data_IF_313328804586
#
_entry.id   IF_313328804586
#
_cell.length_a   1.000
_cell.length_b   1.000
_cell.length_c   1.000
_cell.angle_alpha   90.00
_cell.angle_beta   90.00
_cell.angle_gamma   90.00
#
_symmetry.space_group_name_H-M   'P 1'
#
loop_
_entity.id
_entity.type
_entity.pdbx_description
1 polymer ?
#
# COMPACT_ATOMS: atom_id res chain seq x y z
N UNK A 1 -11.69 -10.43 -5.09
CA UNK A 1 -11.54 -9.74 -6.69
C UNK A 1 -9.83 -10.74 -7.22
N UNK A 2 -9.27 -11.31 -6.49
CA UNK A 2 -8.36 -12.15 -6.49
C UNK A 2 -8.31 -13.28 -7.23
N UNK A 3 -9.26 -13.82 -7.91
CA UNK A 3 -9.66 -15.33 -8.28
C UNK A 3 -9.56 -14.45 -9.85
N UNK A 4 -10.08 -13.82 -10.23
CA UNK A 4 -10.10 -12.98 -11.77
C UNK A 4 -8.65 -12.36 -12.07
N UNK A 5 -8.03 -11.96 -11.14
CA UNK A 5 -6.68 -11.22 -11.11
C UNK A 5 -5.98 -12.91 -11.19
N UNK A 6 -5.49 -13.47 -10.68
CA UNK A 6 -5.13 -15.37 -10.65
C UNK A 6 -5.75 -15.52 -12.18
N UNK A 7 -6.56 -15.78 -12.41
CA UNK A 7 -7.48 -16.28 -13.76
C UNK A 7 -6.70 -15.85 -15.16
N UNK A 8 -6.87 -14.02 -15.04
CA UNK A 8 -6.02 -13.37 -15.67
C UNK A 8 -4.50 -13.88 -15.87
N UNK A 9 -3.74 -13.83 -15.13
CA UNK A 9 -2.16 -14.38 -14.69
C UNK A 9 -2.06 -15.47 -15.03
N UNK A 10 -2.85 -16.46 -15.09
CA UNK A 10 -2.76 -17.78 -15.83
C UNK A 10 -2.75 -17.75 -17.32
N UNK A 11 -3.85 -16.69 -17.49
CA UNK A 11 -3.60 -17.21 -19.21
C UNK A 11 -2.79 -16.35 -19.62
N UNK A 12 -2.20 -15.18 -19.24
CA UNK A 12 -1.08 -14.62 -19.06
C UNK A 12 0.24 -15.42 -19.25
N UNK A 13 0.47 -16.19 -18.63
CA UNK A 13 1.82 -17.02 -18.62
C UNK A 13 1.59 -18.28 -19.18
N UNK A 14 0.22 -18.69 -19.67
CA UNK A 14 0.27 -19.92 -20.75
C UNK A 14 1.21 -19.90 -21.90
N UNK A 15 1.15 -18.85 -22.24
CA UNK A 15 1.97 -18.81 -23.81
C UNK A 15 0.62 -19.09 -25.13
N UNK A 16 -0.41 -19.54 -24.73
CA UNK A 16 -1.43 -19.85 -25.91
C UNK A 16 -2.15 -18.55 -26.33
N UNK A 17 -1.47 -17.46 -25.48
CA UNK A 17 -2.69 -15.96 -26.50
C UNK A 17 -1.73 -15.27 -26.71
N UNK A 18 -1.42 -14.93 -27.98
CA UNK A 18 -0.74 -13.69 -28.23
C UNK A 18 -1.31 -11.77 -27.46
N UNK A 19 -2.65 -12.32 -27.06
CA UNK A 19 -3.37 -11.22 -26.60
C UNK A 19 -4.68 -11.74 -25.43
N UNK A 20 -4.94 -11.31 -24.69
CA UNK A 20 -5.73 -11.53 -23.70
C UNK A 20 -6.72 -10.62 -23.09
N UNK A 21 -8.09 -10.35 -23.10
CA UNK A 21 -9.15 -9.67 -22.95
C UNK A 21 -9.61 -9.55 -21.17
N UNK A 22 -9.01 -8.36 -20.25
CA UNK A 22 -9.28 -8.58 -19.35
C UNK A 22 -10.34 -8.37 -18.59
N UNK A 23 -11.42 -8.65 -19.48
CA UNK A 23 -12.74 -8.30 -19.24
C UNK A 23 -13.84 -8.27 -17.82
N UNK A 24 -13.28 -10.14 -17.04
CA UNK A 24 -14.06 -10.04 -16.28
C UNK A 24 -13.00 -9.89 -14.92
N UNK A 25 -12.03 -9.56 -15.08
CA UNK A 25 -11.13 -8.63 -13.81
C UNK A 25 -11.68 -7.28 -14.29
N UNK A 26 -11.63 -6.49 -14.61
CA UNK A 26 -12.23 -5.21 -15.25
C UNK A 26 -13.70 -4.84 -14.42
N UNK A 27 -14.84 -6.11 -14.38
CA UNK A 27 -16.11 -6.01 -14.10
C UNK A 27 -15.78 -6.24 -12.58
N UNK A 28 -15.02 -6.74 -12.29
CA UNK A 28 -14.91 -7.17 -10.76
C UNK A 28 -14.30 -5.99 -10.13
N UNK A 29 -13.51 -5.69 -10.36
CA UNK A 29 -12.54 -4.19 -9.93
C UNK A 29 -13.55 -2.94 -10.28
N UNK A 30 -14.25 -2.88 -11.00
CA UNK A 30 -15.49 -1.87 -11.13
C UNK A 30 -16.50 -1.89 -10.04
N UNK A 31 -16.71 -2.98 -9.49
CA UNK A 31 -17.67 -3.29 -8.73
C UNK A 31 -17.02 -2.70 -6.88
N UNK A 32 -15.64 -3.45 -7.02
CA UNK A 32 -15.07 -2.91 -5.59
C UNK A 32 -14.61 -1.42 -5.75
N UNK A 33 -14.49 -0.84 -7.06
CA UNK A 33 -13.96 0.69 -6.72
C UNK A 33 -15.06 1.49 -8.20
N UNK A 34 -15.92 2.39 -7.85
CA UNK A 34 -16.75 2.78 -9.07
C UNK A 34 -15.88 3.27 -10.11
N UNK A 35 -15.45 4.48 -10.08
CA UNK A 35 -13.97 4.91 -10.55
C UNK A 35 -13.35 3.86 -11.75
N UNK A 36 -13.38 2.88 -11.61
CA UNK A 36 -12.58 2.17 -12.41
C UNK A 36 -13.95 1.41 -13.39
N UNK A 37 -15.07 1.49 -13.80
CA UNK A 37 -15.92 1.29 -14.01
C UNK A 37 -16.18 1.93 -15.34
N UNK A 38 -16.08 3.43 -15.34
CA UNK A 38 -15.87 3.79 -16.92
C UNK A 38 -14.72 3.72 -18.14
N UNK A 39 -15.20 4.18 -19.01
CA UNK A 39 -14.17 4.25 -20.00
C UNK A 39 -13.08 5.50 -20.18
N UNK A 40 -12.93 6.30 -18.72
CA UNK A 40 -12.31 7.74 -19.09
C UNK A 40 -10.85 7.26 -18.70
N UNK A 41 -9.88 8.14 -18.80
CA UNK A 41 -8.76 7.69 -18.28
C UNK A 41 -7.94 7.81 -16.99
N UNK A 42 -7.60 6.71 -15.95
CA UNK A 42 -7.47 6.70 -14.80
C UNK A 42 -5.60 6.76 -14.42
N UNK A 43 -5.51 7.33 -13.43
CA UNK A 43 -4.06 6.88 -12.74
C UNK A 43 -3.67 6.15 -12.40
N UNK A 44 -2.75 4.97 -12.86
CA UNK A 44 -2.15 3.87 -12.61
C UNK A 44 -1.51 3.60 -11.65
N UNK A 45 -0.76 4.42 -10.39
CA UNK A 45 -0.89 4.49 -9.63
C UNK A 45 -1.73 4.38 -8.45
N UNK A 46 -2.99 4.94 -8.57
CA UNK A 46 -4.06 4.98 -8.12
C UNK A 46 -4.94 3.72 -7.89
N UNK A 47 -4.47 2.93 -9.26
CA UNK A 47 -5.26 1.79 -9.71
C UNK A 47 -4.18 0.81 -9.15
N UNK A 48 -2.67 0.66 -8.93
CA UNK A 48 -1.79 -0.37 -8.29
C UNK A 48 -2.08 -0.37 -6.60
N UNK A 49 -2.46 0.55 -6.46
CA UNK A 49 -2.44 0.77 -4.45
C UNK A 49 -3.81 0.07 -4.79
N UNK A 50 -4.93 0.79 -5.31
CA UNK A 50 -6.34 -0.20 -5.14
C UNK A 50 -5.92 -1.88 -5.10
N UNK A 51 -5.42 -1.91 -6.52
CA UNK A 51 -4.86 -3.66 -6.28
C UNK A 51 -4.76 -4.06 -5.32
N UNK A 52 -3.07 -3.66 -5.01
CA UNK A 52 -2.50 -4.01 -3.79
C UNK A 52 -2.86 -4.40 -2.84
N UNK A 53 -3.83 -3.34 -2.27
CA UNK A 53 -4.09 -3.18 -0.39
C UNK A 53 -5.86 -4.41 -1.03
N UNK A 54 -6.69 -4.37 -1.81
CA UNK A 54 -7.50 -5.25 -2.18
C UNK A 54 -6.99 -6.64 -2.24
N UNK A 55 -5.90 -7.30 -2.67
CA UNK A 55 -5.49 -8.27 -2.99
C UNK A 55 -4.92 -8.69 -1.70
N UNK A 56 -4.01 -7.45 -0.81
CA UNK A 56 -3.34 -8.60 0.29
C UNK A 56 -4.53 -8.15 1.18
N UNK A 57 -6.05 -7.78 1.51
CA UNK A 57 -6.90 -7.91 2.19
C UNK A 57 -7.43 -9.94 1.96
N UNK A 58 -7.34 -9.88 0.32
CA UNK A 58 -8.07 -11.00 0.05
C UNK A 58 -7.69 -11.78 0.50
N UNK A 59 -6.10 -11.76 0.40
CA UNK A 59 -5.50 -13.37 0.13
C UNK A 59 -4.87 -13.11 2.27
N UNK A 60 -5.15 -12.34 2.84
CA UNK A 60 -4.82 -12.29 4.01
C UNK A 60 -4.73 -13.66 4.69
N UNK A 61 -3.42 -14.17 5.94
CA UNK A 61 -3.40 -15.47 6.25
C UNK A 61 -4.43 -15.34 7.45
N UNK A 62 -4.73 -14.64 8.50
CA UNK A 62 -5.86 -14.71 9.33
C UNK A 62 -6.56 -13.70 9.40
N UNK A 63 -7.95 -14.23 9.28
CA UNK A 63 -9.33 -13.37 8.94
C UNK A 63 -10.26 -12.82 10.12
N UNK A 64 -9.63 -13.02 11.57
CA UNK A 64 -9.51 -12.85 12.97
C UNK A 64 -9.53 -11.27 13.00
N UNK A 65 -11.01 -10.92 13.71
CA UNK A 65 -10.48 -9.28 14.24
C UNK A 65 -9.43 -9.18 15.35
N UNK A 66 -8.28 -8.29 14.52
CA UNK A 66 -7.11 -8.62 16.01
C UNK A 66 -7.35 -7.54 17.23
N UNK A 67 -6.87 -7.58 18.37
CA UNK A 67 -7.66 -6.51 19.19
C UNK A 67 -5.61 -7.01 19.54
N UNK A 68 -5.10 -5.58 19.45
CA UNK A 68 -4.34 -5.50 20.15
C UNK A 68 -3.97 -4.15 20.93
N UNK A 69 -3.63 -3.80 22.01
CA UNK A 69 -3.30 -2.80 22.88
C UNK A 69 -3.25 -1.34 22.25
N UNK A 70 -4.11 -0.48 22.75
CA UNK A 70 -4.07 0.66 22.69
C UNK A 70 -2.18 1.21 23.01
N UNK A 71 -1.85 1.89 22.49
CA UNK A 71 -0.54 2.58 22.61
C UNK A 71 -0.46 3.58 24.04
N UNK A 72 0.13 3.39 24.66
CA UNK A 72 0.29 4.21 25.76
C UNK A 72 1.35 5.64 25.50
N UNK A 73 0.65 6.60 25.46
CA UNK A 73 0.67 8.03 25.31
C UNK A 73 2.17 8.13 26.12
N UNK A 74 3.26 8.66 26.03
CA UNK A 74 4.28 9.04 26.70
C UNK A 74 4.71 8.30 27.58
N UNK A 75 5.52 7.50 26.64
CA UNK A 75 6.67 6.50 27.45
C UNK A 75 8.38 7.36 28.09
N UNK A 76 8.80 7.78 29.40
CA UNK A 76 9.89 8.39 29.51
C UNK A 76 11.22 7.75 28.91
N UNK A 77 11.27 6.43 28.44
CA UNK A 77 12.12 5.68 28.29
C UNK A 77 11.76 5.08 26.61
N UNK A 78 11.36 6.01 25.91
CA UNK A 78 11.58 5.73 24.42
C UNK A 78 12.53 5.60 23.79
N UNK A 79 12.36 4.33 23.20
CA UNK A 79 13.41 3.74 21.88
C UNK A 79 12.87 3.91 20.79
N UNK A 80 13.40 4.43 19.92
CA UNK A 80 12.89 4.59 18.69
C UNK A 80 13.46 3.31 18.07
N UNK A 81 14.12 2.69 17.98
CA UNK A 81 14.23 1.10 17.39
C UNK A 81 13.01 -0.01 18.09
N UNK A 82 12.98 0.34 19.49
CA UNK A 82 12.22 -1.09 19.66
C UNK A 82 10.47 -0.06 19.09
N UNK A 83 10.43 1.39 19.34
CA UNK A 83 8.72 1.42 18.43
C UNK A 83 8.98 1.06 17.42
N UNK A 84 10.03 1.05 16.50
CA UNK A 84 9.72 0.98 14.92
C UNK A 84 9.31 -0.95 15.10
N UNK A 85 10.08 -1.30 15.74
CA UNK A 85 9.94 -2.81 15.42
C UNK A 85 8.90 -3.06 16.27
N UNK A 86 8.08 -2.97 17.09
CA UNK A 86 6.74 -3.16 18.02
C UNK A 86 6.10 -2.74 16.76
N UNK A 87 6.10 -1.31 16.36
CA UNK A 87 4.98 -0.44 15.17
C UNK A 87 4.83 -1.88 14.01
N UNK A 88 6.16 -2.24 13.80
CA UNK A 88 6.29 -3.15 12.69
C UNK A 88 5.49 -4.83 12.56
N UNK A 89 5.82 -5.24 14.01
CA UNK A 89 4.99 -6.23 14.48
C UNK A 89 3.29 -6.46 14.85
N UNK A 90 2.89 -5.01 15.13
CA UNK A 90 1.72 -4.60 14.67
C UNK A 90 0.90 -4.89 13.51
N UNK A 91 1.93 -4.16 12.87
CA UNK A 91 1.23 -4.48 11.09
C UNK A 91 1.23 -5.50 10.92
N UNK A 92 2.71 -6.57 10.71
CA UNK A 92 2.35 -7.69 10.23
C UNK A 92 1.10 -8.68 10.89
N UNK A 93 1.14 -8.54 11.91
CA UNK A 93 -0.07 -8.94 12.75
C UNK A 93 -1.57 -8.64 12.51
N UNK A 94 -1.51 -7.79 11.74
CA UNK A 94 -2.66 -6.92 11.27
C UNK A 94 -3.23 -7.39 9.79
N UNK A 95 -1.77 -7.64 9.08
CA UNK A 95 -1.98 -7.45 7.41
C UNK A 95 -1.08 -8.52 6.92
N UNK A 96 -1.19 -10.01 7.92
CA UNK A 96 -0.40 -10.90 7.40
C UNK A 96 -0.69 -11.50 5.94
N UNK A 97 -0.12 -11.31 4.92
CA UNK A 97 0.02 -11.67 3.68
C UNK A 97 0.78 -11.71 2.66
N UNK A 98 0.94 -12.54 1.74
CA UNK A 98 1.97 -12.31 0.45
C UNK A 98 2.53 -11.04 -0.18
N UNK A 99 1.01 -10.08 -0.34
CA UNK A 99 1.45 -8.49 -1.03
C UNK A 99 2.35 -7.83 0.36
N UNK A 100 1.83 -8.04 1.36
CA UNK A 100 2.57 -7.26 2.54
C UNK A 100 4.07 -7.86 2.56
N UNK A 101 4.52 -9.10 2.44
CA UNK A 101 6.11 -9.67 2.55
C UNK A 101 6.86 -9.17 1.30
N UNK A 102 6.17 -9.25 0.30
CA UNK A 102 6.80 -8.55 -1.21
C UNK A 102 7.11 -7.08 -1.44
N UNK A 103 5.73 -6.43 -1.15
CA UNK A 103 5.76 -4.67 -1.27
C UNK A 103 6.18 -4.23 -0.22
N UNK A 104 5.38 -4.34 1.18
CA UNK A 104 5.30 -3.34 2.05
C UNK A 104 6.85 -3.09 3.04
N UNK A 105 7.34 -1.58 3.36
CA UNK A 105 7.98 -1.46 4.11
C UNK A 105 7.43 -0.51 5.33
N UNK A 106 8.22 0.45 5.79
CA UNK A 106 8.54 1.13 6.92
C UNK A 106 8.84 2.30 6.80
N UNK A 107 8.22 3.31 6.90
CA UNK A 107 8.24 5.01 7.10
C UNK A 107 8.77 5.50 8.02
N UNK A 108 9.87 6.39 8.98
CA UNK A 108 9.74 6.81 10.01
C UNK A 108 9.05 8.55 9.64
N UNK A 109 8.30 8.63 10.09
CA UNK A 109 7.21 10.18 9.58
C UNK A 109 7.75 10.84 11.02
N UNK A 110 8.11 12.11 10.78
CA UNK A 110 8.29 13.31 12.49
C UNK A 110 8.06 14.21 12.01
N UNK A 111 7.19 15.07 13.07
CA UNK A 111 6.44 15.93 13.22
C UNK A 111 6.78 16.76 14.05
N UNK A 112 6.99 17.93 14.03
CA UNK A 112 7.48 18.77 15.19
C UNK A 112 6.73 20.34 15.06
N UNK A 113 5.94 20.34 16.37
CA UNK A 113 5.34 21.28 16.49
C UNK A 113 5.92 22.74 16.46
N UNK A 114 6.08 24.19 15.65
CA UNK A 114 6.67 24.86 15.40
C UNK A 114 5.94 26.00 17.03
N UNK A 115 5.60 25.65 18.00
CA UNK A 115 5.19 26.49 18.87
C UNK A 115 5.80 25.97 20.03
N UNK A 116 5.34 24.37 20.71
CA UNK A 116 5.83 24.43 21.44
C UNK A 116 7.34 22.79 21.61
N UNK A 117 7.53 23.22 20.06
CA UNK A 117 8.62 22.19 19.66
C UNK A 117 8.62 20.88 20.12
N UNK A 118 7.54 20.12 20.61
CA UNK A 118 7.22 18.85 20.60
C UNK A 118 7.22 18.15 19.42
N UNK A 119 8.03 16.88 19.64
CA UNK A 119 8.26 16.28 18.47
C UNK A 119 7.53 14.41 18.76
N UNK A 120 6.37 14.68 17.50
CA UNK A 120 5.97 13.22 17.10
C UNK A 120 6.17 12.45 16.46
N UNK A 121 6.65 10.91 16.45
CA UNK A 121 7.25 9.91 15.61
C UNK A 121 6.16 9.00 15.12
N UNK A 122 5.76 8.93 14.53
CA UNK A 122 5.40 7.43 13.95
C UNK A 122 5.80 6.83 12.81
N UNK A 123 5.76 5.49 12.70
CA UNK A 123 6.19 4.12 12.13
C UNK A 123 4.75 3.95 10.90
N UNK A 124 5.01 4.71 9.85
CA UNK A 124 4.23 4.09 8.63
C UNK A 124 4.45 3.11 7.50
N UNK A 125 3.50 2.26 7.86
CA UNK A 125 3.76 0.96 6.43
C UNK A 125 3.72 1.51 5.30
N UNK A 126 4.28 1.02 4.28
CA UNK A 126 4.03 1.34 3.09
C UNK A 126 4.31 0.75 1.81
N UNK A 127 3.30 0.36 0.54
CA UNK A 127 3.46 -0.45 -0.47
C UNK A 127 3.91 0.27 -1.72
N UNK A 128 4.53 1.63 -2.10
CA UNK A 128 4.98 2.23 -2.86
C UNK A 128 5.36 3.24 -2.50
N UNK A 129 6.31 4.38 -3.04
CA UNK A 129 7.05 5.51 -2.65
C UNK A 129 7.16 6.13 -3.99
N UNK A 130 6.04 7.66 -3.49
CA UNK A 130 6.43 8.61 -4.58
C UNK A 130 7.21 9.77 -4.18
N UNK A 131 8.36 9.09 -5.24
CA UNK A 131 9.52 10.41 -5.26
C UNK A 131 8.87 12.09 -6.02
N UNK A 132 9.24 12.76 -5.48
CA UNK A 132 9.04 14.27 -6.10
C UNK A 132 10.40 14.52 -6.79
N UNK A 133 9.74 14.69 -8.41
CA UNK A 133 10.85 15.49 -9.51
C UNK A 133 11.08 16.73 -8.83
N UNK A 134 12.34 16.95 -8.96
CA UNK A 134 13.14 17.68 -8.58
C UNK A 134 12.97 19.12 -9.85
N UNK A 135 13.05 20.35 -8.86
CA UNK A 135 12.10 21.11 -10.42
C UNK A 135 13.31 21.23 -11.07
N UNK A 136 13.40 21.17 -12.66
CA UNK A 136 14.71 21.79 -13.71
C UNK A 136 14.60 22.79 -13.41
N UNK A 137 15.85 23.30 -13.26
CA UNK A 137 16.83 24.50 -13.96
C UNK A 137 16.46 25.00 -15.41
N UNK A 138 15.68 26.38 -15.45
CA UNK A 138 15.35 26.34 -15.98
C UNK A 138 16.31 26.10 -17.66
N UNK A 139 15.62 25.56 -18.61
CA UNK A 139 17.00 25.74 -19.99
C UNK A 139 16.85 26.83 -20.26
N UNK A 140 17.69 27.21 -20.43
CA UNK A 140 18.04 28.63 -21.24
C UNK A 140 17.78 28.50 -22.84
N UNK A 141 16.50 28.83 -23.36
CA UNK A 141 15.85 28.65 -24.60
C UNK A 141 17.24 29.50 -25.36
N UNK A 142 17.83 28.81 -26.49
CA UNK A 142 18.70 29.85 -26.99
C UNK A 142 18.33 30.36 -28.61
#
# INVERSE_FOLDING_TARGET
MVEEFAGLLAQLWSGDFLCVLPARFCRALAKCKTQFGGNEQQDAQEFLRFLLDGLGEDVRRDRRKPSYPERKENDPNYDLEAHAEESWQRHLYLNDSYITELFCGQLLSQVECLSCRTVSNCFDPFLDLSVPIPKANKVKER
#
